data_IF_493484505242
#
_entry.id   IF_493484505242
#
_cell.length_a   1.000
_cell.length_b   1.000
_cell.length_c   1.000
_cell.angle_alpha   90.00
_cell.angle_beta   90.00
_cell.angle_gamma   90.00
#
_symmetry.space_group_name_H-M   'P 1'
#
loop_
_entity.id
_entity.type
_entity.pdbx_description
1 polymer ?
#
# COMPACT_ATOMS: atom_id res chain seq x y z
N UNK A 1 -4.60 23.67 14.06
CA UNK A 1 -5.46 24.37 13.99
C UNK A 1 -5.71 24.94 12.46
N UNK A 2 -4.66 25.07 11.95
CA UNK A 2 -4.44 25.77 11.17
C UNK A 2 -5.31 25.52 9.62
N UNK A 3 -5.68 24.43 9.45
CA UNK A 3 -6.63 23.50 8.65
C UNK A 3 -7.99 23.75 8.92
N UNK A 4 -8.42 24.22 9.76
CA UNK A 4 -9.68 24.94 10.05
C UNK A 4 -9.60 26.27 10.21
N UNK A 5 -8.49 26.94 10.79
CA UNK A 5 -8.82 28.26 11.09
C UNK A 5 -8.47 28.95 9.46
N UNK A 6 -7.52 28.14 8.66
CA UNK A 6 -7.34 29.01 7.34
C UNK A 6 -7.23 27.82 6.72
N UNK A 7 -8.40 27.28 6.12
CA UNK A 7 -8.09 26.44 4.68
C UNK A 7 -7.83 26.89 3.72
N UNK A 8 -7.98 27.89 3.19
CA UNK A 8 -7.22 28.40 1.97
C UNK A 8 -5.63 28.32 2.33
N UNK A 9 -5.16 28.80 3.16
CA UNK A 9 -3.62 28.98 3.46
C UNK A 9 -2.90 26.94 3.16
N UNK A 10 -3.96 26.06 4.01
CA UNK A 10 -3.55 24.95 4.51
C UNK A 10 -3.85 24.59 2.67
N UNK A 11 -4.35 24.68 1.84
CA UNK A 11 -4.98 24.25 0.56
C UNK A 11 -4.01 24.49 -0.47
N UNK A 12 -3.49 25.82 0.05
CA UNK A 12 -2.02 26.30 -1.09
C UNK A 12 -0.67 25.81 -0.12
N UNK A 13 -0.17 25.44 0.40
CA UNK A 13 0.64 24.09 0.89
C UNK A 13 0.66 23.12 0.39
N UNK A 14 0.03 22.37 0.82
CA UNK A 14 -0.58 21.25 -0.10
C UNK A 14 -0.29 20.93 -1.48
N UNK A 15 -0.88 22.33 -1.93
CA UNK A 15 -0.91 21.68 -3.85
C UNK A 15 0.69 22.48 -3.97
N UNK A 16 1.31 23.03 -3.47
CA UNK A 16 3.15 23.66 -4.10
C UNK A 16 3.20 22.29 -3.05
N UNK A 17 3.11 21.77 -1.88
CA UNK A 17 3.64 19.98 -1.88
C UNK A 17 3.17 19.01 -2.96
N UNK A 18 2.10 18.87 -3.05
CA UNK A 18 2.00 17.81 -4.24
C UNK A 18 2.69 17.80 -5.59
N UNK A 19 2.95 18.88 -6.11
CA UNK A 19 3.43 19.34 -7.31
C UNK A 19 4.67 19.18 -7.19
N UNK A 20 5.74 19.57 -5.88
CA UNK A 20 6.77 19.42 -5.82
C UNK A 20 6.75 17.69 -5.74
N UNK A 21 6.05 16.79 -5.18
CA UNK A 21 6.19 15.45 -4.72
C UNK A 21 6.37 14.58 -5.77
N UNK A 22 5.68 15.52 -7.05
CA UNK A 22 5.01 14.36 -8.25
C UNK A 22 6.84 14.89 -9.12
N UNK A 23 6.80 16.42 -9.12
CA UNK A 23 8.34 16.39 -9.48
C UNK A 23 9.50 15.35 -9.18
N UNK A 24 9.43 15.32 -8.05
CA UNK A 24 10.14 14.61 -7.15
C UNK A 24 10.38 13.01 -7.51
N UNK A 25 9.04 12.56 -7.29
CA UNK A 25 9.21 11.06 -8.34
C UNK A 25 9.29 10.65 -9.22
N UNK A 26 9.10 11.84 -10.40
CA UNK A 26 9.56 11.64 -11.31
C UNK A 26 11.01 11.93 -12.03
N UNK A 27 11.47 12.51 -11.10
CA UNK A 27 12.86 13.05 -11.36
C UNK A 27 13.72 11.49 -10.90
N UNK A 28 12.74 10.77 -9.69
CA UNK A 28 13.49 9.47 -9.82
C UNK A 28 13.61 8.36 -10.34
N UNK A 29 12.34 8.07 -11.11
CA UNK A 29 11.56 7.52 -12.31
C UNK A 29 12.73 7.53 -13.40
N UNK A 30 12.98 9.03 -13.56
CA UNK A 30 14.03 9.31 -14.47
C UNK A 30 15.08 8.39 -14.54
N UNK A 31 15.68 8.34 -13.22
CA UNK A 31 17.01 8.13 -12.23
C UNK A 31 17.06 6.61 -12.63
N UNK A 32 15.90 5.94 -12.48
CA UNK A 32 15.95 4.54 -12.74
C UNK A 32 14.81 3.98 -11.91
N UNK A 33 14.18 4.94 -11.07
CA UNK A 33 13.23 3.71 -10.07
C UNK A 33 12.04 3.25 -10.71
N UNK A 34 12.22 1.76 -10.82
CA UNK A 34 11.46 1.01 -11.68
C UNK A 34 9.51 0.95 -10.51
N UNK A 35 9.19 1.39 -9.66
CA UNK A 35 8.31 1.68 -8.79
C UNK A 35 8.48 2.90 -8.34
N UNK A 36 6.84 3.30 -8.34
CA UNK A 36 6.91 4.49 -7.04
C UNK A 36 6.13 4.57 -5.72
N UNK A 37 5.93 5.10 -4.92
CA UNK A 37 5.36 4.89 -3.63
C UNK A 37 5.01 6.38 -2.97
N UNK A 38 3.74 6.76 -2.86
CA UNK A 38 3.40 7.86 -1.87
C UNK A 38 2.91 7.35 -0.20
N UNK A 39 3.86 7.57 0.44
CA UNK A 39 3.82 7.54 1.84
C UNK A 39 2.89 8.40 2.56
N UNK A 40 1.68 8.25 2.68
CA UNK A 40 0.76 9.21 3.64
C UNK A 40 1.04 8.49 4.88
N UNK A 41 2.23 9.07 5.63
CA UNK A 41 1.98 8.67 6.70
C UNK A 41 1.12 9.07 8.25
N UNK A 42 0.49 10.04 7.80
CA UNK A 42 -0.50 10.69 8.96
C UNK A 42 -2.03 11.15 8.52
N UNK A 43 -2.28 10.79 7.26
CA UNK A 43 -3.56 10.63 6.48
C UNK A 43 -4.74 10.00 7.73
N UNK A 44 -4.16 9.11 8.32
CA UNK A 44 -5.38 8.54 9.59
C UNK A 44 -5.43 8.99 10.21
N UNK A 45 -4.41 10.25 10.64
CA UNK A 45 -4.79 11.03 11.97
C UNK A 45 -6.15 12.33 11.60
N UNK A 46 -6.32 12.31 10.50
CA UNK A 46 -7.77 13.48 9.51
C UNK A 46 -8.85 13.17 10.38
N UNK A 47 -9.54 13.56 10.39
CA UNK A 47 -11.29 13.40 10.23
C UNK A 47 -11.39 13.21 9.12
N UNK A 48 -12.74 11.97 9.11
CA UNK A 48 -13.22 11.70 7.77
C UNK A 48 -13.93 13.06 7.22
N UNK A 49 -14.33 13.04 6.07
CA UNK A 49 -14.36 14.40 5.41
C UNK A 49 -12.95 15.37 5.16
N UNK A 50 -12.30 15.61 6.07
CA UNK A 50 -10.93 16.50 6.06
C UNK A 50 -9.94 15.50 5.63
N UNK A 51 -9.60 14.05 5.79
CA UNK A 51 -9.04 13.02 5.10
C UNK A 51 -9.35 13.23 3.46
N UNK A 52 -10.26 13.53 2.95
CA UNK A 52 -10.65 13.36 1.42
C UNK A 52 -10.30 14.62 1.09
N UNK A 53 -10.64 15.95 2.01
CA UNK A 53 -10.10 16.92 1.29
C UNK A 53 -8.99 18.02 1.24
N UNK A 54 -8.06 17.08 2.88
CA UNK A 54 -6.72 17.87 2.67
C UNK A 54 -5.48 16.86 2.33
N UNK A 55 -5.82 15.42 2.23
CA UNK A 55 -5.06 13.77 2.00
C UNK A 55 -5.24 13.59 0.66
N UNK A 56 -6.85 12.88 0.15
CA UNK A 56 -6.80 12.28 -0.51
C UNK A 56 -6.63 13.08 -2.14
N UNK A 57 -7.39 14.28 -2.35
CA UNK A 57 -7.29 15.22 -3.18
C UNK A 57 -6.01 15.59 -3.60
N UNK A 58 -4.71 15.60 -2.35
CA UNK A 58 -3.59 15.66 -2.73
C UNK A 58 -2.67 14.63 -3.37
N UNK A 59 -2.81 13.54 -2.75
CA UNK A 59 -3.07 12.19 -2.80
C UNK A 59 -3.15 12.05 -5.09
N UNK A 60 -4.34 12.50 -5.49
CA UNK A 60 -4.36 12.35 -6.36
C UNK A 60 -3.90 13.34 -7.10
N UNK A 61 -3.90 14.49 -6.74
CA UNK A 61 -2.94 15.70 -7.68
C UNK A 61 -1.60 14.65 -8.12
N UNK A 62 -1.20 14.18 -6.71
CA UNK A 62 0.44 13.95 -7.20
C UNK A 62 0.48 12.66 -8.70
N UNK A 63 -0.82 11.68 -8.18
CA UNK A 63 -0.71 10.14 -9.37
C UNK A 63 -1.18 10.94 -10.72
N UNK A 64 -1.97 11.92 -10.98
CA UNK A 64 -2.07 12.62 -12.22
C UNK A 64 -0.79 13.02 -12.81
N UNK A 65 -0.22 13.82 -12.40
CA UNK A 65 0.95 13.93 -12.67
C UNK A 65 2.14 12.84 -12.90
N UNK A 66 2.14 12.08 -12.62
CA UNK A 66 3.35 10.74 -12.52
C UNK A 66 3.40 10.02 -14.11
N UNK A 67 4.34 10.09 -14.43
CA UNK A 67 5.17 8.90 -15.62
C UNK A 67 4.35 7.54 -14.85
N UNK A 68 3.81 6.88 -15.83
CA UNK A 68 3.24 5.63 -15.61
C UNK A 68 3.76 4.90 -16.76
N UNK A 69 4.99 4.95 -17.67
CA UNK A 69 6.05 4.38 -18.05
C UNK A 69 7.38 5.21 -18.31
N UNK A 70 8.59 4.43 -18.42
CA UNK A 70 9.80 4.93 -18.81
C UNK A 70 10.47 3.74 -19.23
N UNK A 71 11.41 3.70 -20.13
CA UNK A 71 12.12 2.89 -21.16
C UNK A 71 11.51 1.54 -20.78
N UNK A 72 10.40 1.83 -21.46
CA UNK A 72 9.52 0.77 -22.35
C UNK A 72 8.85 -0.20 -21.16
N UNK A 73 8.75 0.51 -19.96
CA UNK A 73 8.19 -0.23 -19.19
C UNK A 73 7.20 -0.02 -18.27
N UNK A 74 6.46 -0.41 -17.97
CA UNK A 74 5.22 0.28 -16.76
C UNK A 74 6.10 0.68 -15.52
N UNK A 75 5.60 1.79 -15.03
CA UNK A 75 5.90 2.11 -13.26
C UNK A 75 5.13 2.16 -13.07
N UNK A 76 4.57 1.33 -11.66
CA UNK A 76 3.48 1.20 -11.13
C UNK A 76 3.25 2.01 -9.81
N UNK A 77 2.65 2.94 -9.71
CA UNK A 77 2.30 3.68 -8.25
C UNK A 77 1.56 3.33 -7.43
N UNK A 78 2.12 3.01 -5.88
CA UNK A 78 1.26 2.84 -5.12
C UNK A 78 1.09 3.98 -4.00
N UNK A 79 -0.23 3.46 -3.43
CA UNK A 79 -0.52 4.72 -2.04
C UNK A 79 -0.95 3.76 -0.76
N UNK A 80 -0.16 4.45 0.41
CA UNK A 80 0.04 4.25 1.58
C UNK A 80 -0.66 4.83 2.50
N UNK A 81 -1.86 5.05 2.93
CA UNK A 81 -2.43 5.66 4.38
C UNK A 81 -2.20 5.05 5.32
N UNK A 82 -1.50 5.24 6.82
CA UNK A 82 -1.73 3.83 7.72
C UNK A 82 -2.88 5.07 8.60
N UNK A 83 -3.29 4.24 8.71
CA UNK A 83 -5.37 4.26 9.73
C UNK A 83 -6.12 4.16 8.80
N UNK A 84 -5.49 4.47 7.46
CA UNK A 84 -6.70 4.87 6.32
C UNK A 84 -7.51 3.64 6.02
N UNK A 85 -7.50 2.63 6.82
CA UNK A 85 -8.85 1.41 5.92
C UNK A 85 -10.20 1.60 6.10
N UNK A 86 -10.56 2.76 6.56
CA UNK A 86 -11.84 2.98 6.63
C UNK A 86 -12.38 3.41 5.11
N UNK A 87 -11.51 4.30 4.85
CA UNK A 87 -11.63 5.33 3.35
C UNK A 87 -10.93 4.43 2.19
N UNK A 88 -11.26 2.62 2.27
CA UNK A 88 -10.13 2.16 1.38
C UNK A 88 -10.96 2.34 0.06
N UNK A 89 -12.67 2.41 0.43
CA UNK A 89 -13.65 2.16 -1.14
C UNK A 89 -13.14 3.88 -1.55
N UNK A 90 -13.09 4.52 -1.04
CA UNK A 90 -12.97 5.78 -1.96
C UNK A 90 -11.10 5.96 -2.40
N UNK A 91 -10.36 5.25 -1.99
CA UNK A 91 -8.85 5.47 -2.15
C UNK A 91 -8.90 4.40 -3.33
N UNK A 92 -9.76 3.57 -3.57
CA UNK A 92 -10.25 2.74 -5.13
C UNK A 92 -10.53 3.40 -6.16
N UNK A 93 -10.64 5.10 -5.52
CA UNK A 93 -10.92 5.95 -6.79
C UNK A 93 -9.37 6.25 -7.56
N UNK A 94 -8.61 6.09 -6.70
CA UNK A 94 -6.88 6.75 -7.16
C UNK A 94 -6.30 5.92 -8.23
N UNK A 95 -5.73 7.27 -8.74
CA UNK A 95 -4.86 6.74 -10.34
C UNK A 95 -3.50 5.80 -9.77
N UNK A 96 -4.03 4.67 -8.88
CA UNK A 96 -2.59 3.93 -8.56
C UNK A 96 -3.16 2.56 -8.82
N UNK A 97 -1.74 1.59 -8.48
CA UNK A 97 -2.09 0.04 -8.92
C UNK A 97 -2.32 -0.45 -7.54
N UNK A 98 -1.50 0.10 -6.66
CA UNK A 98 -1.90 -1.19 -4.73
C UNK A 98 -2.02 0.33 -4.09
N UNK A 99 -2.70 -0.61 -2.99
CA UNK A 99 -3.16 0.32 -1.93
C UNK A 99 -2.24 -0.78 -0.84
N UNK A 100 -1.34 0.11 0.04
CA UNK A 100 -0.81 -0.39 1.35
C UNK A 100 -1.96 -0.47 2.05
N UNK A 101 -1.81 -0.53 3.37
CA UNK A 101 -2.64 -1.45 4.22
C UNK A 101 -1.76 -1.65 5.76
N UNK A 102 -2.28 -1.32 7.01
CA UNK A 102 -1.35 -1.80 8.19
C UNK A 102 -2.28 -2.88 9.01
N UNK A 103 -1.82 -3.11 9.80
CA UNK A 103 -1.97 -4.24 10.49
C UNK A 103 -4.13 -4.30 11.51
N UNK A 104 -4.32 -3.19 11.19
CA UNK A 104 -5.52 -3.28 12.04
C UNK A 104 -6.80 -3.09 11.13
N UNK A 105 -6.36 -3.31 9.37
CA UNK A 105 -7.62 -3.53 8.58
C UNK A 105 -7.49 -5.49 8.22
N UNK A 106 -8.47 -5.44 8.00
CA UNK A 106 -8.88 -7.34 8.07
C UNK A 106 -8.10 -7.65 5.89
N UNK A 107 -7.65 -8.39 5.96
CA UNK A 107 -6.43 -8.22 4.20
C UNK A 107 -8.05 -9.09 3.55
N UNK A 108 -8.59 -10.07 3.50
CA UNK A 108 -9.58 -10.54 3.20
C UNK A 108 -10.74 -9.60 3.18
N UNK A 109 -11.59 -8.69 3.54
CA UNK A 109 -12.07 -7.71 3.59
C UNK A 109 -12.33 -6.59 2.83
N UNK A 110 -10.72 -6.00 2.99
CA UNK A 110 -9.81 -5.28 1.66
C UNK A 110 -9.67 -5.66 0.58
N UNK A 111 -9.54 -7.01 0.07
CA UNK A 111 -9.25 -7.57 -0.83
C UNK A 111 -11.09 -7.91 -1.65
N UNK A 112 -11.89 -8.08 -0.81
CA UNK A 112 -13.81 -8.06 -1.47
C UNK A 112 -13.94 -6.86 -1.75
N UNK A 113 -13.27 -5.51 -0.76
CA UNK A 113 -13.72 -4.38 -1.46
C UNK A 113 -13.46 -3.70 -2.89
N UNK A 114 -12.21 -3.86 -2.84
CA UNK A 114 -10.93 -3.32 -3.71
C UNK A 114 -9.94 -4.20 -4.58
N UNK A 115 -10.24 -5.38 -4.46
CA UNK A 115 -9.27 -6.41 -4.98
C UNK A 115 -9.68 -6.49 -6.51
N UNK A 116 -11.23 -6.42 -6.43
CA UNK A 116 -11.66 -5.92 -7.99
C UNK A 116 -12.11 -7.73 -8.45
N UNK A 117 -12.10 -8.03 -9.74
CA UNK A 117 -12.52 -9.59 -10.34
C UNK A 117 -11.68 -9.53 -11.85
N UNK A 118 -11.58 -10.60 -11.79
CA UNK A 118 -10.09 -11.49 -12.63
C UNK A 118 -10.82 -10.44 -14.22
N UNK A 119 -9.51 -10.18 -14.86
CA UNK A 119 -10.06 -8.87 -15.83
C UNK A 119 -11.32 -7.65 -15.75
N UNK A 120 -11.00 -7.71 -14.32
CA UNK A 120 -11.95 -6.41 -14.26
C UNK A 120 -10.88 -5.25 -13.83
N UNK A 121 -11.45 -4.33 -12.77
CA UNK A 121 -10.87 -3.01 -12.52
C UNK A 121 -10.88 -3.23 -11.31
N UNK A 122 -9.91 -3.22 -10.34
CA UNK A 122 -9.38 -3.21 -8.92
C UNK A 122 -7.83 -2.98 -8.48
N UNK A 123 -7.72 -3.22 -7.21
CA UNK A 123 -6.02 -2.66 -6.59
C UNK A 123 -5.45 -3.79 -6.52
N UNK A 124 -4.36 -3.95 -6.54
CA UNK A 124 -3.29 -4.68 -5.67
C UNK A 124 -3.29 -4.64 -4.16
N UNK A 125 -2.94 -5.07 -3.11
CA UNK A 125 -2.99 -4.93 -1.78
C UNK A 125 -1.35 -5.49 -1.36
N UNK A 126 -1.04 -3.94 -0.57
CA UNK A 126 0.53 -4.27 -0.38
C UNK A 126 0.17 -4.41 1.50
N UNK A 127 0.51 -5.16 1.95
CA UNK A 127 0.59 -5.69 3.49
C UNK A 127 0.50 -6.96 4.12
N UNK A 128 0.00 -7.06 5.45
CA UNK A 128 -0.18 -6.02 6.40
C UNK A 128 0.16 -5.92 7.90
N UNK A 129 0.83 -7.19 7.80
CA UNK A 129 1.55 -7.94 9.43
C UNK A 129 1.95 -6.55 10.08
N UNK A 130 1.64 -6.46 11.59
CA UNK A 130 2.22 -6.11 12.74
C UNK A 130 3.71 -5.85 12.52
N UNK A 131 4.43 -4.98 12.47
CA UNK A 131 6.07 -5.33 13.00
C UNK A 131 6.45 -6.03 14.09
N UNK A 132 5.34 -6.05 15.32
CA UNK A 132 5.64 -6.15 16.59
C UNK A 132 5.63 -7.63 16.82
N UNK A 133 5.25 -8.56 15.84
CA UNK A 133 5.14 -9.94 15.64
C UNK A 133 6.36 -10.85 15.13
N UNK A 134 7.51 -9.64 14.93
CA UNK A 134 8.99 -10.05 14.63
C UNK A 134 9.77 -10.30 16.33
N UNK A 135 8.99 -9.62 17.25
CA UNK A 135 9.56 -9.74 18.77
C UNK A 135 9.43 -11.05 19.13
N UNK A 136 8.40 -12.42 18.57
CA UNK A 136 8.37 -13.28 18.93
C UNK A 136 9.52 -14.72 18.17
N UNK A 137 8.78 -15.38 18.74
CA UNK A 137 9.72 -16.43 18.32
C UNK A 137 9.17 -16.97 16.80
N UNK A 138 10.77 -17.63 16.05
CA UNK A 138 10.34 -17.89 14.33
C UNK A 138 8.97 -18.57 14.16
N UNK A 139 8.58 -19.93 14.77
CA UNK A 139 7.76 -20.35 14.73
C UNK A 139 6.18 -19.34 14.96
N UNK A 140 5.99 -18.45 15.32
CA UNK A 140 4.87 -17.45 16.07
C UNK A 140 5.28 -16.79 14.68
N UNK A 141 5.96 -15.65 14.31
CA UNK A 141 5.99 -15.32 13.01
C UNK A 141 5.77 -15.86 12.09
N UNK A 142 5.68 -17.34 11.65
CA UNK A 142 5.44 -18.55 10.68
C UNK A 142 4.05 -18.95 10.62
N UNK A 143 3.30 -18.58 11.62
CA UNK A 143 2.04 -19.14 12.32
C UNK A 143 1.14 -17.71 11.77
N UNK A 144 1.41 -15.97 12.16
CA UNK A 144 1.28 -14.75 11.44
C UNK A 144 1.07 -14.83 10.32
N UNK A 145 2.35 -14.78 9.82
CA UNK A 145 2.12 -14.84 8.03
C UNK A 145 1.64 -15.99 7.39
N UNK A 146 1.49 -16.91 8.33
CA UNK A 146 0.61 -18.04 7.60
C UNK A 146 -1.14 -17.33 7.23
N UNK A 147 -1.29 -16.60 8.42
CA UNK A 147 -2.87 -16.36 9.41
C UNK A 147 -3.26 -15.16 7.77
N UNK A 148 -2.46 -14.29 7.56
CA UNK A 148 -2.16 -13.03 6.71
C UNK A 148 -2.75 -13.42 5.17
N UNK A 149 -1.43 -14.12 5.25
CA UNK A 149 -1.68 -15.07 3.89
C UNK A 149 -3.21 -15.71 3.70
N UNK A 150 -3.76 -16.55 3.95
CA UNK A 150 -4.88 -17.80 4.14
C UNK A 150 -5.75 -16.42 4.33
N UNK A 151 -5.84 -15.09 5.02
CA UNK A 151 -7.13 -14.20 5.42
C UNK A 151 -6.73 -14.02 3.67
N UNK A 152 -5.82 -13.00 2.83
CA UNK A 152 -5.84 -12.83 1.64
C UNK A 152 -6.62 -13.78 0.33
N UNK A 153 -6.09 -14.73 0.92
CA UNK A 153 -6.58 -16.34 0.29
C UNK A 153 -5.86 -16.81 -1.68
N UNK A 154 -5.73 -17.37 -2.14
CA UNK A 154 -5.54 -17.42 -3.41
C UNK A 154 -5.52 -16.07 -4.30
N UNK A 155 -4.14 -15.44 -4.64
CA UNK A 155 -3.95 -14.80 -5.20
C UNK A 155 -3.92 -15.01 -6.99
N UNK A 156 -4.36 -13.86 -7.69
CA UNK A 156 -4.57 -14.08 -8.92
C UNK A 156 -2.78 -13.86 -9.51
N UNK A 157 -2.83 -14.72 -10.64
CA UNK A 157 -1.03 -15.42 -10.84
C UNK A 157 -1.15 -15.12 -12.52
N UNK A 158 -2.43 -14.93 -13.42
CA UNK A 158 -2.04 -14.76 -14.89
C UNK A 158 -1.63 -13.07 -14.87
N UNK A 159 -0.46 -13.21 -15.77
CA UNK A 159 -0.16 -12.31 -16.31
C UNK A 159 -0.49 -11.27 -17.12
N UNK A 160 -1.38 -11.68 -17.94
CA UNK A 160 -2.54 -11.33 -19.32
C UNK A 160 -3.28 -10.85 -18.59
N UNK A 161 -3.97 -10.51 -17.25
CA UNK A 161 -5.04 -9.76 -17.01
C UNK A 161 -4.77 -9.58 -16.04
N UNK A 162 -5.85 -8.82 -14.80
CA UNK A 162 -6.01 -8.14 -14.13
C UNK A 162 -6.79 -8.82 -13.00
N UNK A 163 -6.32 -9.00 -11.82
CA UNK A 163 -7.03 -9.31 -10.90
C UNK A 163 -6.31 -9.11 -9.21
N UNK A 164 -7.30 -9.48 -8.60
CA UNK A 164 -7.08 -9.56 -7.16
C UNK A 164 -5.40 -10.16 -6.38
N UNK A 165 -4.34 -9.46 -6.78
CA UNK A 165 -3.20 -9.82 -6.13
C UNK A 165 -2.42 -9.03 -4.52
N UNK A 166 -1.65 -9.79 -4.24
CA UNK A 166 -0.98 -9.36 -2.51
C UNK A 166 0.55 -9.32 -3.13
N UNK A 167 0.65 -8.27 -2.33
CA UNK A 167 2.76 -7.71 -1.99
C UNK A 167 2.61 -7.95 -0.57
N UNK A 168 3.02 -9.13 -0.11
CA UNK A 168 3.21 -9.19 1.55
C UNK A 168 4.21 -7.89 1.90
N UNK A 169 3.82 -7.21 3.16
CA UNK A 169 4.82 -6.28 4.24
C UNK A 169 4.04 -6.41 4.93
N UNK A 170 5.52 -5.45 5.76
CA UNK A 170 4.76 -4.94 6.92
C UNK A 170 3.49 -3.86 6.87
N UNK A 171 2.83 -3.20 8.09
CA UNK A 171 2.05 -2.07 7.77
C UNK A 171 2.54 -1.07 8.51
N UNK A 172 4.09 -1.29 8.94
CA UNK A 172 4.91 0.03 8.79
C UNK A 172 6.43 -0.44 9.14
N UNK A 173 7.14 0.52 8.82
CA UNK A 173 8.75 0.36 9.20
C UNK A 173 9.17 -0.48 10.35
N UNK A 174 10.36 -1.54 10.04
CA UNK A 174 10.84 -2.78 10.99
C UNK A 174 11.34 -1.66 12.35
N UNK A 175 11.29 -2.43 13.49
CA UNK A 175 12.08 -1.34 14.36
C UNK A 175 12.99 -1.85 14.36
N UNK A 176 14.37 -0.75 14.82
CA UNK A 176 15.77 -1.22 14.73
C UNK A 176 15.74 -2.03 16.43
N UNK A 177 15.10 -2.53 16.83
CA UNK A 177 15.26 -3.74 17.88
C UNK A 177 15.21 -4.55 17.43
N UNK A 178 14.47 -5.19 16.43
CA UNK A 178 14.24 -6.60 15.96
C UNK A 178 15.60 -7.37 15.17
N UNK A 179 15.31 -7.98 16.03
CA UNK A 179 16.58 -9.34 15.52
C UNK A 179 16.59 -9.75 14.09
N UNK A 180 17.61 -9.48 13.60
CA UNK A 180 17.57 -9.96 11.58
C UNK A 180 17.08 -11.14 11.41
N UNK A 181 17.58 -12.19 12.08
CA UNK A 181 16.95 -13.69 11.60
C UNK A 181 15.53 -14.03 11.82
N UNK A 182 15.17 -12.65 12.91
CA UNK A 182 13.50 -12.69 12.83
C UNK A 182 12.97 -12.21 10.86
N UNK A 183 13.62 -11.59 10.61
CA UNK A 183 13.24 -11.08 9.53
C UNK A 183 13.49 -11.84 8.20
N UNK A 184 14.65 -12.87 8.24
CA UNK A 184 14.84 -14.15 7.60
C UNK A 184 13.38 -15.10 8.18
N UNK A 185 13.34 -15.46 9.13
CA UNK A 185 11.98 -16.30 9.28
C UNK A 185 10.75 -15.72 8.64
N UNK A 186 10.35 -14.59 8.51
CA UNK A 186 9.84 -13.89 7.97
C UNK A 186 9.19 -14.41 6.47
N UNK A 187 10.16 -13.93 5.90
CA UNK A 187 10.38 -13.92 4.61
C UNK A 187 10.61 -15.65 3.89
N UNK A 188 11.06 -16.37 4.67
CA UNK A 188 10.98 -17.44 4.43
C UNK A 188 9.51 -18.19 4.70
N UNK A 189 9.32 -17.70 5.38
CA UNK A 189 7.45 -18.38 5.80
C UNK A 189 6.31 -17.54 4.89
N UNK A 190 6.83 -16.66 4.06
CA UNK A 190 6.01 -15.89 3.15
C UNK A 190 6.33 -16.49 1.93
N UNK A 191 7.39 -16.83 1.20
CA UNK A 191 7.65 -17.83 -0.19
C UNK A 191 7.15 -19.06 -0.02
N UNK A 192 7.38 -19.70 1.42
CA UNK A 192 7.04 -20.75 1.81
C UNK A 192 5.55 -21.41 1.24
N UNK A 193 4.86 -20.50 2.14
CA UNK A 193 3.33 -20.85 2.01
C UNK A 193 2.67 -20.51 0.88
N UNK A 194 3.16 -18.75 0.34
CA UNK A 194 2.33 -18.78 -0.65
C UNK A 194 2.69 -19.18 -1.78
N UNK A 195 3.88 -19.79 -1.97
CA UNK A 195 4.38 -20.75 -3.36
C UNK A 195 2.93 -22.11 -3.40
N UNK A 196 2.60 -22.65 -1.88
CA UNK A 196 1.56 -23.49 -1.82
C UNK A 196 0.14 -23.06 -2.27
N UNK A 197 -0.13 -21.82 -2.02
CA UNK A 197 -1.62 -21.24 -2.43
C UNK A 197 -1.45 -20.97 -3.73
N UNK A 198 -0.15 -20.49 -4.41
CA UNK A 198 -0.24 -20.57 -5.85
C UNK A 198 -0.47 -21.73 -6.64
N UNK A 199 0.22 -23.03 -5.86
CA UNK A 199 0.10 -24.06 -6.85
C UNK A 199 -1.01 -25.02 -6.70
N UNK A 200 -1.62 -24.32 -5.40
CA UNK A 200 -3.33 -25.45 -5.08
C UNK A 200 -4.20 -24.91 -6.90
N UNK A 201 -4.65 -26.10 -7.09
CA UNK A 201 -5.54 -26.21 -8.33
C UNK A 201 -6.66 -25.32 -7.96
#
# INVERSE_FOLDING_TARGET
TLMYSRPDLMHRILEINADAVALYLNTQIEAGAQAVMVFDSWGGVLADGAFQQFSLAYTARVLAQLKTEHNGQRIPSLVFTKGGGLWLPEMAGLNCDVLGLDWTMNLGRARAQVGGQVGGPGKALQGNIDPNILFAPPAQIATEVRRVLDSFGTPHTDRSTTGPTHIFNLGHGISQYTPPEHVTALVEAVHSHSRKLRAAP
#
